data_IF_010858192914
#
_entry.id   IF_010858192914
#
_cell.length_a   1.000
_cell.length_b   1.000
_cell.length_c   1.000
_cell.angle_alpha   90.00
_cell.angle_beta   90.00
_cell.angle_gamma   90.00
#
_symmetry.space_group_name_H-M   'P 1'
#
loop_
_entity.id
_entity.type
_entity.pdbx_description
1 polymer ?
#
# COMPACT_ATOMS: atom_id res chain seq x y z
N UNK A 1 -0.71 9.33 -13.03
CA UNK A 1 -0.93 9.67 -11.80
C UNK A 1 -1.12 11.29 -12.12
N UNK A 2 -1.54 12.28 -11.81
CA UNK A 2 -1.34 13.68 -11.70
C UNK A 2 -0.33 14.03 -10.58
N UNK A 3 0.55 14.81 -10.83
CA UNK A 3 1.57 15.18 -9.65
C UNK A 3 1.06 15.21 -8.50
N UNK A 4 -0.13 16.11 -8.42
CA UNK A 4 -0.55 16.08 -6.96
C UNK A 4 -0.97 15.02 -6.17
N UNK A 5 -1.62 13.85 -7.38
CA UNK A 5 -2.68 12.61 -6.55
C UNK A 5 -0.95 11.83 -6.30
N UNK A 6 0.08 11.82 -7.43
CA UNK A 6 1.13 11.43 -6.66
C UNK A 6 1.32 11.72 -5.14
N UNK A 7 2.02 12.94 -5.11
CA UNK A 7 2.08 13.59 -3.96
C UNK A 7 1.29 12.88 -2.56
N UNK A 8 -0.17 13.13 -2.85
CA UNK A 8 -1.00 12.12 -1.67
C UNK A 8 -0.92 10.87 -1.59
N UNK A 9 -0.57 10.12 -2.44
CA UNK A 9 -0.22 8.53 -2.44
C UNK A 9 1.13 7.94 -1.71
N UNK A 10 1.96 9.56 -1.74
CA UNK A 10 3.44 9.35 -1.19
C UNK A 10 3.67 9.33 0.07
N UNK A 11 2.57 10.52 0.07
CA UNK A 11 2.37 11.27 1.93
C UNK A 11 1.93 10.08 2.77
N UNK A 12 0.80 9.08 2.02
CA UNK A 12 -0.39 8.38 2.78
C UNK A 12 0.53 7.56 2.60
N UNK A 13 1.51 6.54 2.17
CA UNK A 13 2.53 5.97 2.03
C UNK A 13 3.21 5.75 3.62
N UNK A 14 3.98 6.56 3.24
CA UNK A 14 5.08 7.33 4.37
C UNK A 14 4.44 7.16 5.44
N UNK A 15 3.23 7.31 5.94
CA UNK A 15 2.25 7.76 6.92
C UNK A 15 2.03 5.91 7.42
N UNK A 16 1.57 5.22 6.53
CA UNK A 16 1.08 4.05 6.95
C UNK A 16 2.29 3.20 7.04
N UNK A 17 3.70 3.18 6.63
CA UNK A 17 4.42 2.60 7.08
C UNK A 17 4.89 2.67 8.26
N UNK A 18 4.96 3.85 8.53
CA UNK A 18 5.16 4.36 10.03
C UNK A 18 4.57 3.92 11.11
N UNK A 19 2.94 3.99 11.01
CA UNK A 19 2.30 3.27 11.96
C UNK A 19 2.71 1.84 11.70
N UNK A 20 2.46 1.35 10.70
CA UNK A 20 2.80 -0.13 10.47
C UNK A 20 4.12 -0.72 11.87
N UNK A 21 5.52 0.61 11.27
CA UNK A 21 6.67 0.05 12.31
C UNK A 21 6.41 0.14 13.72
N UNK A 22 5.31 1.50 14.20
CA UNK A 22 5.22 1.94 15.45
C UNK A 22 4.58 0.59 15.93
N UNK A 23 3.29 0.37 15.24
CA UNK A 23 2.23 -0.89 15.87
C UNK A 23 2.98 -2.33 15.35
N UNK A 24 4.34 -2.27 15.00
CA UNK A 24 5.02 -3.76 14.36
C UNK A 24 4.15 -4.52 13.96
N UNK A 25 3.48 -3.80 13.14
CA UNK A 25 2.75 -5.21 11.90
C UNK A 25 3.30 -5.04 10.75
N UNK A 26 3.51 -6.23 10.01
CA UNK A 26 4.44 -6.12 8.81
C UNK A 26 3.29 -6.28 7.77
N UNK A 27 2.31 -6.18 7.95
CA UNK A 27 0.80 -5.97 7.03
C UNK A 27 -0.43 -5.79 7.00
N UNK A 28 -1.06 -5.28 6.71
CA UNK A 28 -2.49 -4.36 6.59
C UNK A 28 -2.92 -4.36 5.90
N UNK A 29 -4.20 -5.06 5.76
CA UNK A 29 -5.35 -5.51 4.52
C UNK A 29 -6.27 -4.02 4.74
N UNK A 30 -6.56 -2.98 3.81
CA UNK A 30 -7.54 -1.98 3.57
C UNK A 30 -8.78 -2.26 2.29
N UNK A 31 -9.76 -2.09 2.67
CA UNK A 31 -10.91 -1.71 1.44
C UNK A 31 -10.24 -0.66 0.70
N UNK A 32 -11.03 -0.78 -0.45
CA UNK A 32 -10.50 0.08 -1.96
C UNK A 32 -11.34 1.62 -1.54
N UNK A 33 -12.24 1.12 -0.64
CA UNK A 33 -13.13 2.76 -0.08
C UNK A 33 -11.96 3.37 1.07
N UNK A 34 -11.51 2.45 1.97
CA UNK A 34 -10.90 3.17 2.93
C UNK A 34 -9.47 3.72 2.03
N UNK A 35 -8.89 3.33 1.33
CA UNK A 35 -7.88 3.71 0.54
C UNK A 35 -8.11 4.31 0.02
N UNK A 36 -9.00 5.06 -1.02
CA UNK A 36 -9.62 6.24 -1.73
C UNK A 36 -10.04 7.57 -0.80
N UNK A 37 -10.56 7.47 0.63
CA UNK A 37 -10.30 8.42 1.48
C UNK A 37 -8.99 8.82 2.30
N UNK A 38 -8.61 7.44 2.85
CA UNK A 38 -6.83 7.94 3.39
C UNK A 38 -6.10 8.90 2.47
N UNK A 39 -6.35 8.39 0.93
CA UNK A 39 -5.45 8.76 -0.17
C UNK A 39 -5.79 9.95 -0.56
N UNK A 40 -7.42 10.67 -0.19
CA UNK A 40 -7.91 11.36 -0.79
C UNK A 40 -7.55 11.77 -2.37
N UNK A 41 -7.49 10.33 -3.01
CA UNK A 41 -7.01 10.20 -4.34
C UNK A 41 -8.19 11.12 -5.47
N UNK A 42 -7.65 11.63 -6.56
CA UNK A 42 -8.52 12.14 -7.72
C UNK A 42 -8.99 10.95 -8.57
N UNK A 43 -8.57 9.59 -8.00
CA UNK A 43 -9.22 8.67 -9.05
C UNK A 43 -10.87 7.84 -8.06
N UNK A 44 -11.69 7.63 -9.41
CA UNK A 44 -12.35 7.00 -9.13
C UNK A 44 -12.58 5.45 -8.29
N UNK A 45 -13.57 5.32 -7.39
CA UNK A 45 -13.40 3.64 -7.17
C UNK A 45 -13.50 2.64 -7.84
N UNK A 46 -14.22 3.37 -9.21
CA UNK A 46 -14.42 2.53 -10.26
C UNK A 46 -12.74 1.65 -11.11
N UNK A 47 -12.05 3.08 -10.50
CA UNK A 47 -10.46 2.60 -11.38
C UNK A 47 -9.72 2.15 -10.21
N UNK A 48 -10.02 1.99 -8.90
CA UNK A 48 -9.17 1.60 -8.01
C UNK A 48 -9.81 -0.21 -7.33
N UNK A 49 -10.95 -0.44 -8.34
CA UNK A 49 -11.62 -1.38 -7.69
C UNK A 49 -11.23 -2.32 -9.30
N UNK A 50 -10.14 -1.71 -10.14
CA UNK A 50 -9.89 -2.96 -11.15
C UNK A 50 -8.49 -3.81 -10.41
N UNK A 51 -8.21 -4.75 -10.94
CA UNK A 51 -7.13 -5.91 -10.80
C UNK A 51 -5.68 -4.69 -12.04
N UNK A 52 -6.24 -4.47 -12.72
CA UNK A 52 -4.97 -3.64 -13.54
C UNK A 52 -4.41 -2.42 -12.88
N UNK A 53 -5.20 -1.63 -12.20
CA UNK A 53 -4.78 -0.36 -11.23
C UNK A 53 -3.65 -1.11 -10.44
N UNK A 54 -3.94 -2.22 -9.77
CA UNK A 54 -3.30 -2.74 -8.73
C UNK A 54 -2.13 -3.39 -9.18
N UNK A 55 -2.21 -4.24 -10.56
CA UNK A 55 -0.96 -4.96 -11.14
C UNK A 55 -0.26 -3.92 -11.55
N UNK A 56 -0.66 -2.64 -11.81
CA UNK A 56 0.61 -1.81 -12.07
C UNK A 56 1.17 -1.27 -10.96
N UNK A 57 0.40 -0.90 -9.91
CA UNK A 57 1.26 -0.34 -8.82
C UNK A 57 2.50 -1.66 -8.37
N UNK A 58 1.75 -3.08 -8.24
CA UNK A 58 2.83 -4.03 -7.72
C UNK A 58 4.00 -4.36 -8.65
N UNK A 59 3.93 -3.97 -9.70
CA UNK A 59 4.99 -3.81 -11.01
C UNK A 59 5.83 -2.78 -10.73
N UNK A 60 5.63 -1.72 -9.82
CA UNK A 60 6.29 -1.22 -9.49
C UNK A 60 7.08 0.42 -10.76
N UNK A 61 6.21 0.37 -11.58
CA UNK A 61 6.74 0.69 -12.68
C UNK A 61 5.73 1.98 -13.06
N UNK A 62 6.45 2.93 -13.83
CA UNK A 62 5.79 4.06 -14.86
C UNK A 62 5.08 5.28 -13.33
N UNK A 63 3.65 5.64 -13.67
CA UNK A 63 3.19 6.78 -12.95
C UNK A 63 2.59 6.09 -11.29
N UNK A 64 2.60 4.41 -11.29
CA UNK A 64 2.04 3.77 -10.19
C UNK A 64 2.54 3.05 -9.01
N UNK A 65 4.16 3.80 -9.62
CA UNK A 65 4.93 2.97 -8.65
C UNK A 65 5.18 3.40 -6.94
N UNK A 66 4.31 4.46 -6.71
CA UNK A 66 4.16 4.76 -5.43
C UNK A 66 4.23 3.97 -4.21
N UNK A 67 3.38 2.90 -4.27
CA UNK A 67 3.43 1.93 -3.30
C UNK A 67 5.13 1.11 -3.22
N UNK A 68 5.44 0.25 -4.46
CA UNK A 68 6.75 -0.03 -4.46
C UNK A 68 7.81 0.87 -3.87
N UNK A 69 7.91 2.20 -4.44
CA UNK A 69 9.04 2.47 -3.69
C UNK A 69 9.13 2.66 -2.60
N UNK A 70 7.54 3.15 -1.73
CA UNK A 70 8.40 3.41 -0.01
C UNK A 70 7.51 2.23 0.63
N UNK A 71 8.28 0.59 -0.17
CA UNK A 71 8.52 -0.24 0.35
C UNK A 71 7.38 -1.49 0.45
N UNK A 72 6.23 -1.22 0.07
CA UNK A 72 5.61 -1.97 -0.29
C UNK A 72 5.38 -3.52 -1.08
N UNK A 73 5.25 -4.65 -0.74
CA UNK A 73 4.48 -5.76 -1.21
C UNK A 73 3.32 -5.62 -1.76
N UNK A 74 2.39 -5.89 -2.56
CA UNK A 74 0.99 -5.62 -3.06
C UNK A 74 0.64 -7.23 -3.34
N UNK A 75 -0.47 -7.85 -2.73
CA UNK A 75 -1.50 -8.62 -2.91
C UNK A 75 -2.88 -7.98 -2.64
N UNK A 76 -3.76 -8.68 -3.80
CA UNK A 76 -4.93 -8.58 -3.63
C UNK A 76 -5.83 -9.63 -4.77
N UNK A 77 -6.73 -9.39 -4.74
CA UNK A 77 -7.68 -10.87 -5.50
C UNK A 77 -8.57 -10.54 -5.56
N UNK A 78 -9.17 -10.65 -7.18
CA UNK A 78 -10.41 -10.27 -7.22
C UNK A 78 -11.73 -10.64 -7.64
N UNK A 79 -12.90 -10.36 -6.81
CA UNK A 79 -14.16 -10.95 -6.26
C UNK A 79 -15.08 -11.49 -7.29
N UNK A 80 -16.02 -12.40 -7.05
CA UNK A 80 -16.93 -12.82 -7.73
C UNK A 80 -17.22 -11.78 -8.71
N UNK A 81 -17.11 -10.72 -8.82
CA UNK A 81 -17.65 -9.84 -10.14
C UNK A 81 -16.75 -9.11 -10.85
N UNK A 82 -15.21 -9.61 -10.50
CA UNK A 82 -14.10 -9.37 -11.26
C UNK A 82 -13.38 -8.17 -10.52
N UNK A 83 -13.78 -7.73 -9.47
CA UNK A 83 -13.36 -6.25 -9.05
C UNK A 83 -12.48 -6.46 -7.76
N UNK A 84 -11.71 -5.85 -7.28
CA UNK A 84 -10.80 -5.46 -6.14
C UNK A 84 -11.45 -4.71 -5.48
N UNK A 85 -12.09 -5.26 -3.91
CA UNK A 85 -12.56 -4.92 -3.02
C UNK A 85 -11.61 -4.72 -1.33
N UNK A 86 -10.41 -5.25 -1.41
CA UNK A 86 -9.49 -5.32 -0.46
C UNK A 86 -8.07 -5.59 -0.94
N UNK A 87 -6.93 -4.56 -0.44
CA UNK A 87 -5.82 -5.00 -0.75
C UNK A 87 -5.16 -5.32 0.05
N UNK A 88 -3.64 -6.16 0.35
CA UNK A 88 -2.81 -6.33 1.52
C UNK A 88 -1.54 -5.38 1.27
N UNK A 89 -1.23 -4.85 2.31
CA UNK A 89 0.01 -4.32 1.61
C UNK A 89 0.67 -4.58 3.09
N UNK A 90 2.15 -5.31 2.08
CA UNK A 90 2.95 -6.12 3.32
C UNK A 90 4.51 -5.25 3.48
N UNK A 91 5.11 -4.92 4.12
CA UNK A 91 6.52 -4.59 3.76
C UNK A 91 7.27 -5.24 3.73
N UNK A 92 8.33 -4.87 3.00
CA UNK A 92 8.87 -5.64 1.97
C UNK A 92 10.20 -6.08 2.76
N UNK A 93 10.98 -7.08 2.20
CA UNK A 93 12.02 -7.80 2.74
C UNK A 93 13.23 -6.44 4.14
N UNK A 94 13.49 -5.43 3.19
CA UNK A 94 14.24 -4.02 3.85
C UNK A 94 13.49 -3.67 4.98
N UNK A 95 12.25 -3.50 5.01
CA UNK A 95 11.40 -3.01 6.58
C UNK A 95 11.25 -4.15 6.97
N UNK A 96 10.76 -5.04 6.60
CA UNK A 96 10.85 -6.06 7.81
C UNK A 96 11.77 -6.40 8.36
N UNK A 97 12.95 -6.54 7.75
CA UNK A 97 14.11 -6.60 8.84
C UNK A 97 14.67 -5.75 9.46
N UNK A 98 14.29 -4.11 9.41
CA UNK A 98 14.42 -3.49 10.18
C UNK A 98 13.35 -3.55 11.30
N UNK A 99 12.42 -4.34 11.26
CA UNK A 99 11.33 -4.33 11.89
C UNK A 99 11.48 -5.44 13.10
N UNK A 100 12.08 -6.40 12.36
CA UNK A 100 12.81 -7.65 13.47
C UNK A 100 14.17 -7.15 14.13
N UNK A 101 14.51 -6.53 13.25
CA UNK A 101 15.53 -5.70 14.68
C UNK A 101 14.75 -4.97 15.53
N UNK A 102 14.56 -4.29 15.49
CA UNK A 102 13.30 -3.80 16.97
C UNK A 102 12.96 -4.64 17.52
N UNK A 103 12.08 -5.29 17.18
CA UNK A 103 11.34 -6.59 18.32
C UNK A 103 12.45 -6.93 18.63
N UNK A 104 13.48 -7.47 18.44
CA UNK A 104 15.00 -8.42 18.55
C UNK A 104 15.68 -7.55 19.73
N UNK A 105 15.20 -6.19 19.77
CA UNK A 105 15.79 -5.77 20.77
C UNK A 105 14.32 -4.98 22.19
N UNK A 106 13.39 -5.33 22.07
CA UNK A 106 12.33 -5.04 23.00
C UNK A 106 12.62 -6.49 23.84
N UNK A 107 12.97 -7.21 23.04
CA UNK A 107 12.85 -8.91 24.20
C UNK A 107 13.86 -9.08 24.82
N UNK A 108 14.80 -8.21 24.72
CA UNK A 108 16.03 -8.28 26.23
C UNK A 108 15.57 -7.07 27.21
#
# INVERSE_FOLDING_TARGET
MTIRDKVRWKEWAEELRQTMMAELTPEVTKSVEEIIRETATDKSSTVLGTPRFWKSCQAGKGTNDTLSKAGFLIEFGPNAEGRVDTVTLQLNATWTDIMQRVLDRQVK
#
